data_IF_706131581378
#
_entry.id   IF_706131581378
#
_cell.length_a   1.000
_cell.length_b   1.000
_cell.length_c   1.000
_cell.angle_alpha   90.00
_cell.angle_beta   90.00
_cell.angle_gamma   90.00
#
_symmetry.space_group_name_H-M   'P 1'
#
loop_
_entity.id
_entity.type
_entity.pdbx_description
1 polymer ?
#
# COMPACT_ATOMS: atom_id res chain seq x y z
N UNK A 1 9.36 -44.39 14.33
CA UNK A 1 10.76 -43.66 13.41
C UNK A 1 10.15 -42.04 13.36
N UNK A 2 10.56 -41.52 14.13
CA UNK A 2 10.23 -40.09 14.26
C UNK A 2 11.14 -39.13 13.53
N UNK A 3 10.53 -38.96 12.02
CA UNK A 3 11.08 -37.85 11.10
C UNK A 3 10.83 -36.58 11.87
N UNK A 4 11.79 -36.14 13.06
CA UNK A 4 11.74 -34.58 13.79
C UNK A 4 12.51 -33.35 12.30
N UNK A 5 11.43 -33.57 11.13
CA UNK A 5 12.35 -32.07 10.10
C UNK A 5 13.08 -31.41 10.64
N UNK A 6 13.97 -31.32 11.49
CA UNK A 6 15.35 -29.66 11.47
C UNK A 6 15.07 -28.97 10.58
N UNK A 7 13.53 -28.27 10.22
CA UNK A 7 14.04 -27.47 9.07
C UNK A 7 15.14 -25.76 9.64
N UNK A 8 16.30 -26.60 9.10
CA UNK A 8 16.94 -25.66 9.09
C UNK A 8 17.03 -24.07 8.47
N UNK A 9 17.43 -22.92 9.27
CA UNK A 9 17.01 -21.70 8.64
C UNK A 9 18.56 -20.91 8.04
N UNK A 10 17.97 -20.18 7.60
CA UNK A 10 19.57 -19.72 7.09
C UNK A 10 20.42 -18.91 7.59
N UNK A 11 21.44 -19.12 7.70
CA UNK A 11 22.81 -18.45 8.38
C UNK A 11 23.32 -17.03 8.40
N UNK A 12 22.60 -16.68 7.11
CA UNK A 12 23.03 -14.85 7.27
C UNK A 12 22.64 -14.25 7.92
N UNK A 13 23.46 -13.28 8.25
CA UNK A 13 22.70 -11.99 9.16
C UNK A 13 22.14 -10.73 8.68
N UNK A 14 20.96 -10.53 8.81
CA UNK A 14 20.14 -9.01 7.75
C UNK A 14 20.55 -7.98 8.97
N UNK A 15 22.05 -7.15 8.51
CA UNK A 15 22.48 -5.96 9.43
C UNK A 15 21.07 -5.22 9.43
N UNK A 16 20.85 -4.62 8.70
CA UNK A 16 19.57 -3.64 8.80
C UNK A 16 18.70 -3.92 9.97
N UNK A 17 17.77 -5.38 9.92
CA UNK A 17 17.04 -5.78 10.74
C UNK A 17 17.61 -6.59 12.33
N UNK A 18 19.20 -6.64 12.46
CA UNK A 18 19.52 -7.45 13.54
C UNK A 18 18.97 -8.81 13.74
N UNK A 19 19.02 -9.37 12.92
CA UNK A 19 18.47 -10.62 13.05
C UNK A 19 19.01 -11.78 11.95
N UNK A 20 19.12 -13.32 12.19
CA UNK A 20 19.83 -14.00 11.11
C UNK A 20 18.04 -14.13 10.04
N UNK A 21 18.57 -14.23 9.00
CA UNK A 21 17.55 -15.05 7.85
C UNK A 21 16.51 -15.91 8.13
N UNK A 22 15.30 -15.76 8.06
CA UNK A 22 14.26 -16.63 8.78
C UNK A 22 13.71 -17.86 7.46
N UNK A 23 14.33 -17.52 6.45
CA UNK A 23 14.35 -18.56 5.13
C UNK A 23 15.09 -19.71 5.47
N UNK A 24 13.96 -21.20 5.12
CA UNK A 24 14.33 -22.30 5.54
C UNK A 24 15.77 -22.82 4.25
N UNK A 25 16.65 -23.09 4.30
CA UNK A 25 16.94 -23.71 3.85
C UNK A 25 17.33 -25.12 3.41
N UNK A 26 17.33 -25.32 2.45
CA UNK A 26 17.34 -27.14 1.38
C UNK A 26 18.48 -28.21 2.85
N UNK A 27 17.67 -29.25 3.04
CA UNK A 27 18.91 -30.44 3.82
C UNK A 27 20.50 -30.24 3.01
N UNK A 28 21.37 -29.74 3.96
CA UNK A 28 22.70 -30.20 3.60
C UNK A 28 23.23 -28.43 3.35
N UNK A 29 22.67 -27.03 3.19
CA UNK A 29 22.78 -26.07 2.67
C UNK A 29 22.53 -25.26 4.06
N UNK A 30 23.71 -24.46 3.88
CA UNK A 30 23.90 -23.13 5.30
C UNK A 30 22.96 -21.88 4.71
N UNK A 31 22.79 -21.92 3.51
CA UNK A 31 22.28 -20.29 3.11
C UNK A 31 20.74 -20.90 2.11
N UNK A 32 19.89 -19.88 2.17
CA UNK A 32 18.49 -19.90 1.28
C UNK A 32 18.96 -19.51 0.28
N UNK A 33 17.78 -19.58 -1.26
CA UNK A 33 17.99 -19.07 -1.90
C UNK A 33 18.32 -17.73 -2.13
N UNK A 34 18.16 -17.02 -1.27
CA UNK A 34 18.71 -15.28 -1.52
C UNK A 34 20.16 -15.02 -1.24
N UNK A 35 20.45 -15.78 0.00
CA UNK A 35 21.91 -15.61 0.37
C UNK A 35 22.61 -16.33 0.33
N UNK A 36 22.42 -17.31 -0.66
CA UNK A 36 23.65 -18.43 -1.23
C UNK A 36 24.74 -17.49 -2.16
N UNK A 37 26.08 -17.96 -1.53
CA UNK A 37 27.25 -17.54 -2.37
C UNK A 37 27.11 -17.88 -3.80
N UNK A 38 27.86 -16.50 -4.77
CA UNK A 38 27.80 -17.01 -6.32
C UNK A 38 29.18 -17.99 -6.45
N UNK A 39 29.06 -18.89 -7.20
CA UNK A 39 30.16 -19.82 -7.27
C UNK A 39 31.30 -19.13 -7.88
N UNK A 40 32.51 -18.88 -7.28
CA UNK A 40 33.53 -18.23 -7.89
C UNK A 40 34.95 -19.28 -9.14
N UNK A 41 34.34 -20.08 -8.46
CA UNK A 41 35.33 -21.69 -9.32
C UNK A 41 34.77 -22.83 -9.77
N UNK A 42 34.56 -22.68 -11.15
CA UNK A 42 33.50 -23.39 -12.08
C UNK A 42 34.16 -24.72 -11.78
N UNK A 43 35.28 -25.24 -11.14
CA UNK A 43 36.00 -26.43 -10.70
C UNK A 43 35.35 -27.19 -9.74
N UNK A 44 34.39 -27.86 -10.35
CA UNK A 44 33.98 -29.48 -9.34
C UNK A 44 32.36 -28.69 -8.97
N UNK A 45 31.35 -28.00 -9.29
CA UNK A 45 30.03 -27.17 -8.70
C UNK A 45 29.58 -28.36 -10.12
N UNK A 46 28.62 -29.21 -10.34
CA UNK A 46 27.27 -29.62 -10.79
C UNK A 46 26.65 -28.29 -11.74
N UNK A 47 26.80 -28.59 -12.70
CA UNK A 47 26.26 -27.10 -13.63
C UNK A 47 24.61 -27.08 -12.92
N UNK A 48 23.74 -28.03 -12.76
CA UNK A 48 22.93 -27.35 -11.83
C UNK A 48 22.74 -27.39 -10.97
N UNK A 49 23.80 -26.66 -9.88
CA UNK A 49 24.38 -26.32 -8.79
C UNK A 49 24.57 -24.70 -8.85
N UNK A 50 24.96 -24.63 -10.49
CA UNK A 50 26.06 -23.03 -10.43
C UNK A 50 25.03 -21.88 -10.47
N UNK A 51 25.64 -21.16 -9.09
CA UNK A 51 24.74 -19.53 -9.46
C UNK A 51 25.60 -18.16 -9.50
N UNK A 52 24.84 -17.31 -10.76
CA UNK A 52 25.60 -16.38 -11.21
C UNK A 52 24.59 -15.05 -10.76
N UNK A 53 25.49 -13.83 -10.91
CA UNK A 53 24.42 -13.01 -10.51
C UNK A 53 23.68 -12.52 -11.54
N UNK A 54 22.48 -11.59 -11.15
CA UNK A 54 20.73 -11.84 -11.97
C UNK A 54 21.58 -10.15 -13.24
N UNK A 55 21.55 -10.73 -14.28
CA UNK A 55 22.11 -9.55 -15.42
C UNK A 55 21.06 -8.54 -15.13
N UNK A 56 20.03 -8.40 -14.73
CA UNK A 56 19.00 -7.29 -14.70
C UNK A 56 19.72 -6.20 -13.03
N UNK A 57 20.00 -7.27 -12.24
CA UNK A 57 19.71 -6.60 -11.07
C UNK A 57 21.06 -7.29 -10.83
N UNK A 58 22.19 -6.68 -10.00
CA UNK A 58 23.29 -7.30 -9.25
C UNK A 58 22.96 -7.59 -7.63
N UNK A 59 21.83 -7.17 -7.44
CA UNK A 59 21.22 -7.45 -5.80
C UNK A 59 21.03 -9.17 -5.41
N UNK A 60 21.03 -9.57 -6.35
CA UNK A 60 20.66 -11.06 -6.30
C UNK A 60 21.19 -11.98 -7.47
N UNK A 61 20.74 -13.02 -7.00
CA UNK A 61 21.56 -14.49 -8.20
C UNK A 61 20.57 -15.25 -8.30
N UNK A 62 20.85 -16.09 -9.40
CA UNK A 62 19.99 -17.41 -9.70
C UNK A 62 20.98 -18.44 -10.25
N UNK A 63 20.42 -20.10 -9.85
CA UNK A 63 20.82 -21.01 -11.37
C UNK A 63 21.11 -20.36 -12.31
N UNK A 64 22.40 -20.77 -13.15
CA UNK A 64 22.98 -20.52 -14.58
C UNK A 64 21.91 -21.09 -15.12
N UNK A 65 21.75 -22.51 -14.85
CA UNK A 65 20.57 -23.86 -15.63
C UNK A 65 19.21 -23.22 -15.50
N UNK A 66 19.30 -22.18 -14.86
CA UNK A 66 17.07 -21.45 -14.94
C UNK A 66 17.41 -19.66 -15.33
N UNK A 67 18.49 -19.41 -15.96
CA UNK A 67 18.78 -18.11 -16.54
C UNK A 67 17.75 -17.22 -16.30
N UNK A 68 17.39 -18.34 -18.22
CA UNK A 68 16.18 -17.77 -19.22
C UNK A 68 14.57 -17.82 -18.57
N UNK A 69 14.17 -19.10 -17.37
CA UNK A 69 12.84 -18.85 -16.71
C UNK A 69 13.03 -17.81 -15.80
N UNK A 70 14.22 -17.53 -14.88
CA UNK A 70 14.48 -16.00 -14.16
C UNK A 70 14.40 -14.91 -14.45
N UNK A 71 15.04 -14.87 -16.00
CA UNK A 71 14.35 -13.24 -16.55
C UNK A 71 12.92 -13.09 -16.67
N UNK A 72 12.47 -14.55 -17.54
CA UNK A 72 10.62 -13.74 -17.55
C UNK A 72 10.26 -13.60 -15.96
N UNK A 73 10.75 -13.89 -15.14
CA UNK A 73 10.25 -13.61 -13.74
C UNK A 73 10.74 -12.42 -12.69
N UNK A 74 12.22 -12.38 -13.23
CA UNK A 74 12.63 -11.30 -12.47
C UNK A 74 11.86 -9.81 -11.97
N UNK A 75 12.00 -9.37 -10.72
CA UNK A 75 11.53 -8.23 -10.66
C UNK A 75 11.85 -6.84 -10.99
N UNK A 76 13.36 -7.31 -11.38
CA UNK A 76 14.07 -6.21 -12.14
C UNK A 76 14.39 -5.98 -13.70
N UNK A 77 13.18 -6.87 -14.48
CA UNK A 77 12.84 -6.52 -16.01
C UNK A 77 12.18 -5.71 -16.56
N UNK A 78 12.58 -5.42 -17.31
CA UNK A 78 11.31 -3.72 -18.57
C UNK A 78 10.26 -4.67 -18.16
N UNK A 79 9.57 -3.69 -17.70
CA UNK A 79 7.85 -3.74 -18.10
C UNK A 79 7.24 -3.58 -19.23
N UNK A 80 6.60 -4.13 -19.65
CA UNK A 80 5.75 -3.75 -21.15
C UNK A 80 5.59 -2.24 -20.82
N UNK A 81 5.69 -1.53 -21.40
CA UNK A 81 5.09 -0.33 -21.62
C UNK A 81 3.52 -0.04 -21.33
N UNK A 82 2.33 0.36 -20.77
CA UNK A 82 1.49 0.20 -20.35
C UNK A 82 0.40 1.64 -20.67
N UNK A 83 -0.49 1.46 -21.67
CA UNK A 83 -1.11 2.90 -22.14
C UNK A 83 -1.38 3.50 -20.73
N UNK A 84 -2.08 3.22 -19.52
CA UNK A 84 -2.29 3.66 -18.79
C UNK A 84 -0.97 4.09 -17.50
N UNK A 85 0.01 4.12 -17.87
CA UNK A 85 1.72 4.94 -17.33
C UNK A 85 2.30 5.72 -17.84
N UNK A 86 2.13 6.44 -17.70
CA UNK A 86 2.84 8.11 -17.89
C UNK A 86 3.95 8.51 -16.92
N UNK A 87 4.72 8.21 -16.61
CA UNK A 87 5.91 8.59 -15.66
C UNK A 87 5.59 10.13 -14.89
N UNK A 88 5.58 9.99 -13.73
CA UNK A 88 5.28 11.58 -13.01
C UNK A 88 4.23 12.67 -13.59
N UNK A 89 3.44 12.14 -13.97
CA UNK A 89 1.84 12.82 -14.44
C UNK A 89 1.56 12.86 -13.39
N UNK A 90 1.29 12.64 -12.08
CA UNK A 90 0.48 13.34 -10.92
C UNK A 90 1.58 13.89 -9.99
N UNK A 91 2.73 13.87 -10.01
CA UNK A 91 3.92 14.49 -8.94
C UNK A 91 3.66 15.92 -9.05
N UNK A 92 3.11 16.38 -9.97
CA UNK A 92 2.62 18.35 -10.06
C UNK A 92 3.47 18.43 -10.85
N UNK A 93 3.62 20.13 -10.62
CA UNK A 93 4.59 21.40 -11.24
C UNK A 93 6.01 20.98 -10.79
N UNK A 94 6.32 20.26 -9.82
CA UNK A 94 7.29 20.55 -8.91
C UNK A 94 8.00 19.23 -9.20
N UNK A 95 7.73 18.41 -9.51
CA UNK A 95 8.01 16.88 -10.31
C UNK A 95 9.00 16.79 -11.64
N UNK A 96 9.66 18.25 -12.17
CA UNK A 96 10.60 17.86 -13.28
C UNK A 96 11.73 18.94 -13.16
N UNK A 97 11.94 19.78 -11.15
CA UNK A 97 13.37 20.29 -11.18
C UNK A 97 13.05 20.33 -9.81
N UNK A 98 13.81 18.82 -9.02
CA UNK A 98 15.30 19.19 -8.48
C UNK A 98 15.89 18.00 -8.44
N UNK A 99 16.78 17.73 -9.35
CA UNK A 99 17.92 16.69 -8.69
C UNK A 99 18.18 17.78 -7.40
N UNK A 100 17.52 17.57 -6.35
CA UNK A 100 17.79 18.01 -4.83
C UNK A 100 19.43 16.93 -4.51
N UNK A 101 20.38 17.71 -4.79
CA UNK A 101 21.62 17.57 -4.52
C UNK A 101 21.41 17.60 -2.97
N UNK A 102 20.91 17.02 -2.13
CA UNK A 102 21.36 16.63 -0.83
C UNK A 102 21.02 17.53 0.67
N UNK A 103 19.56 18.07 -0.18
CA UNK A 103 19.11 18.98 0.90
C UNK A 103 17.19 19.00 1.38
N UNK A 104 17.13 17.73 1.17
CA UNK A 104 16.07 17.46 1.87
C UNK A 104 16.03 17.06 3.46
N UNK A 105 16.83 17.76 3.91
CA UNK A 105 17.33 16.98 5.06
C UNK A 105 16.33 16.90 6.27
N UNK A 106 16.28 15.57 6.18
CA UNK A 106 15.39 14.74 7.33
C UNK A 106 16.01 14.91 9.12
N UNK A 107 15.68 15.95 9.67
CA UNK A 107 15.90 16.64 10.66
C UNK A 107 15.12 16.21 12.01
N UNK A 108 16.12 15.27 12.91
CA UNK A 108 15.03 14.40 13.95
C UNK A 108 14.89 15.69 14.56
N UNK A 109 13.36 15.51 15.07
CA UNK A 109 12.45 16.59 15.83
C UNK A 109 13.88 16.68 17.14
N UNK A 110 14.17 16.06 17.58
CA UNK A 110 15.32 16.33 18.65
C UNK A 110 16.22 17.43 18.10
N UNK A 111 16.31 18.19 17.35
CA UNK A 111 17.34 18.82 16.42
C UNK A 111 16.79 20.19 16.67
N UNK A 112 15.48 20.47 17.45
CA UNK A 112 14.59 21.41 17.68
C UNK A 112 14.83 21.89 18.91
N UNK A 113 14.77 23.31 19.05
CA UNK A 113 14.65 23.82 20.27
C UNK A 113 13.34 23.23 20.96
N UNK A 114 13.08 22.62 22.13
CA UNK A 114 11.81 22.98 22.73
C UNK A 114 10.90 24.20 22.95
N UNK A 115 11.50 25.11 22.09
CA UNK A 115 10.70 26.66 22.27
C UNK A 115 10.31 26.72 20.53
N UNK A 116 10.85 26.12 20.11
CA UNK A 116 10.16 26.24 18.31
C UNK A 116 9.11 25.26 18.19
N UNK A 117 9.36 23.75 18.91
CA UNK A 117 8.31 23.11 18.90
C UNK A 117 7.29 23.48 19.28
N UNK A 118 7.13 23.90 20.42
CA UNK A 118 6.17 24.82 21.08
C UNK A 118 5.30 25.98 20.65
N UNK A 119 6.44 26.88 19.99
CA UNK A 119 5.61 27.71 19.03
C UNK A 119 5.24 27.34 17.76
N UNK A 120 5.81 26.52 16.87
CA UNK A 120 5.26 25.86 15.77
C UNK A 120 3.52 24.90 16.25
N UNK A 121 3.62 24.06 17.46
CA UNK A 121 2.17 23.48 18.15
C UNK A 121 1.54 24.66 18.12
N UNK A 122 1.63 25.94 18.61
CA UNK A 122 0.79 26.88 18.81
C UNK A 122 0.55 27.58 17.61
N UNK A 123 0.82 27.78 16.62
CA UNK A 123 0.60 27.79 15.34
C UNK A 123 -0.20 27.03 14.77
N UNK A 124 -0.37 25.86 14.77
CA UNK A 124 -0.63 24.81 13.94
C UNK A 124 -2.08 24.84 15.13
N UNK A 125 -2.50 24.98 16.13
CA UNK A 125 -3.44 25.07 17.29
C UNK A 125 -4.39 26.31 16.69
N UNK A 126 -3.29 27.34 16.81
CA UNK A 126 -4.43 28.87 16.20
C UNK A 126 -4.75 28.03 14.60
N UNK A 127 -4.59 27.89 13.85
CA UNK A 127 -4.78 27.48 12.49
C UNK A 127 -6.21 26.49 12.99
N UNK A 128 -5.90 25.31 13.16
CA UNK A 128 -7.15 24.19 13.80
C UNK A 128 -8.00 25.64 14.44
N UNK A 129 -7.64 26.18 15.21
CA UNK A 129 -9.50 26.87 16.19
C UNK A 129 -9.91 28.19 14.90
N UNK A 130 -8.90 28.82 14.35
CA UNK A 130 -9.68 29.79 13.76
C UNK A 130 -10.07 29.19 12.07
N UNK A 131 -9.64 28.30 11.49
CA UNK A 131 -9.99 27.87 9.99
C UNK A 131 -10.38 26.47 9.93
N UNK A 132 -9.85 25.24 10.29
CA UNK A 132 -10.30 24.30 10.38
C UNK A 132 -11.67 23.68 11.21
N UNK A 133 -11.29 24.40 12.46
CA UNK A 133 -12.66 23.87 13.17
C UNK A 133 -14.14 24.10 13.01
N UNK A 134 -14.27 25.27 12.14
CA UNK A 134 -15.61 25.57 11.84
C UNK A 134 -15.96 25.16 10.49
N UNK A 135 -14.88 23.99 9.88
CA UNK A 135 -14.76 23.43 8.34
C UNK A 135 -15.00 22.12 8.30
N UNK A 136 -14.82 21.87 9.49
CA UNK A 136 -14.32 19.99 9.99
C UNK A 136 -16.15 19.94 10.70
N UNK A 137 -16.88 18.83 9.75
CA UNK A 137 -17.63 18.46 11.43
C UNK A 137 -17.51 16.76 11.35
N UNK A 138 -17.23 16.06 12.79
CA UNK A 138 -17.25 14.96 13.29
C UNK A 138 -17.88 14.09 12.81
N UNK A 139 -17.79 12.85 11.76
CA UNK A 139 -19.16 12.06 11.28
C UNK A 139 -18.38 10.77 11.40
N UNK A 140 -19.00 9.82 12.45
CA UNK A 140 -18.84 8.57 12.45
C UNK A 140 -19.88 7.72 12.07
N UNK A 141 -20.05 7.52 10.96
CA UNK A 141 -20.88 6.26 10.09
C UNK A 141 -20.57 5.30 10.35
N UNK A 142 -21.56 4.05 10.06
CA UNK A 142 -21.33 2.23 9.86
C UNK A 142 -22.29 2.27 8.91
N UNK A 143 -21.81 0.67 8.37
CA UNK A 143 -22.72 0.26 7.13
C UNK A 143 -22.97 -1.42 7.21
N UNK A 144 -24.35 -1.72 7.24
CA UNK A 144 -24.97 -2.80 7.35
C UNK A 144 -24.09 -4.00 6.98
N UNK A 145 -23.49 -4.28 6.01
CA UNK A 145 -22.92 -5.08 5.51
C UNK A 145 -21.87 -5.70 6.48
N UNK A 146 -21.15 -4.52 6.94
CA UNK A 146 -20.08 -4.79 7.60
C UNK A 146 -20.44 -5.34 9.26
N UNK A 147 -21.19 -4.55 9.58
CA UNK A 147 -21.50 -4.65 10.83
C UNK A 147 -22.34 -6.26 11.33
N UNK A 148 -22.94 -6.73 10.14
CA UNK A 148 -23.03 -8.23 10.85
C UNK A 148 -21.91 -8.92 10.74
N UNK A 149 -20.76 -8.55 10.28
CA UNK A 149 -19.72 -9.65 10.33
C UNK A 149 -18.76 -9.35 11.75
N UNK A 150 -18.85 -7.47 12.02
CA UNK A 150 -18.40 -7.52 13.45
C UNK A 150 -19.25 -8.02 14.39
N UNK A 151 -20.27 -7.93 14.38
CA UNK A 151 -20.91 -8.89 15.50
C UNK A 151 -20.44 -10.41 16.03
N UNK A 152 -19.36 -11.10 14.93
CA UNK A 152 -19.18 -12.21 15.09
C UNK A 152 -18.40 -12.54 16.27
N UNK A 153 -18.31 -13.39 17.13
CA UNK A 153 -17.39 -13.33 17.81
C UNK A 153 -15.62 -14.22 17.31
N UNK A 154 -15.56 -14.82 16.45
CA UNK A 154 -14.68 -15.07 15.91
C UNK A 154 -13.58 -13.85 15.72
N UNK A 155 -13.48 -12.96 15.61
CA UNK A 155 -12.49 -11.57 15.06
C UNK A 155 -11.85 -10.69 16.09
N UNK A 156 -10.61 -11.20 16.37
CA UNK A 156 -9.97 -10.40 17.93
C UNK A 156 -9.55 -9.18 17.42
N UNK A 157 -9.59 -8.24 18.35
CA UNK A 157 -9.97 -7.04 18.55
C UNK A 157 -8.47 -5.84 17.63
N UNK A 158 -7.94 -6.30 16.78
CA UNK A 158 -6.67 -5.74 15.62
C UNK A 158 -8.09 -5.96 14.19
N UNK A 159 -8.43 -6.87 13.97
CA UNK A 159 -9.55 -7.38 12.93
C UNK A 159 -10.63 -6.72 12.88
N UNK A 160 -11.20 -6.05 14.02
CA UNK A 160 -12.48 -5.40 14.38
C UNK A 160 -12.18 -3.69 14.24
N UNK A 161 -11.11 -3.55 14.68
CA UNK A 161 -10.30 -2.39 13.93
C UNK A 161 -10.35 -1.94 12.74
N UNK A 162 -10.20 -3.12 12.02
CA UNK A 162 -9.68 -2.26 10.35
C UNK A 162 -11.44 -2.98 9.68
N UNK A 163 -12.12 -3.22 10.51
CA UNK A 163 -13.43 -3.72 10.07
C UNK A 163 -15.03 -2.42 10.39
N UNK A 164 -14.43 -1.94 11.86
CA UNK A 164 -14.93 -0.77 11.96
C UNK A 164 -14.32 0.87 11.22
N UNK A 165 -13.48 0.44 10.80
CA UNK A 165 -13.02 1.74 9.94
C UNK A 165 -13.53 1.26 8.04
N UNK A 166 -13.55 0.29 8.37
CA UNK A 166 -14.10 -0.27 6.19
C UNK A 166 -15.87 0.23 6.86
N UNK A 167 -16.20 -0.31 7.53
CA UNK A 167 -17.96 0.32 8.11
C UNK A 167 -18.32 1.68 8.13
N UNK A 168 -17.28 2.17 8.47
CA UNK A 168 -17.39 3.72 8.25
C UNK A 168 -17.23 4.38 6.97
N UNK A 169 -15.87 3.89 6.12
CA UNK A 169 -15.89 4.38 4.99
C UNK A 169 -16.76 4.22 4.10
N UNK A 170 -17.89 2.92 4.45
CA UNK A 170 -18.72 2.50 3.52
C UNK A 170 -19.78 3.53 3.35
N UNK A 171 -20.24 3.62 4.92
CA UNK A 171 -21.50 4.29 5.61
C UNK A 171 -21.35 6.13 4.90
N UNK A 172 -20.27 6.32 5.05
CA UNK A 172 -19.66 7.80 4.31
C UNK A 172 -20.13 7.56 2.40
N UNK A 173 -19.79 6.77 1.70
CA UNK A 173 -20.03 6.05 0.55
C UNK A 173 -21.36 6.27 0.41
N UNK A 174 -22.31 6.06 1.35
CA UNK A 174 -23.74 5.85 1.48
C UNK A 174 -24.44 7.32 1.48
N UNK A 175 -24.20 7.94 2.67
CA UNK A 175 -24.72 8.76 2.75
C UNK A 175 -24.37 10.02 1.92
N UNK A 176 -23.41 10.07 1.34
CA UNK A 176 -22.86 11.06 0.06
C UNK A 176 -23.57 10.34 -1.44
N UNK A 177 -24.29 9.98 -1.06
CA UNK A 177 -24.99 8.73 -2.27
C UNK A 177 -23.59 8.27 -3.47
N UNK A 178 -22.44 7.99 -2.77
CA UNK A 178 -21.68 7.10 -4.20
C UNK A 178 -21.33 6.10 -4.35
N UNK A 179 -22.25 5.23 -3.14
CA UNK A 179 -22.64 4.13 -4.01
C UNK A 179 -23.75 4.22 -5.51
N UNK A 180 -23.27 3.95 -6.52
CA UNK A 180 -24.29 4.08 -7.47
C UNK A 180 -24.21 3.41 -8.58
N UNK A 181 -25.01 2.84 -9.39
CA UNK A 181 -24.85 1.85 -10.36
C UNK A 181 -23.84 2.60 -11.46
N UNK A 182 -23.25 1.80 -12.36
CA UNK A 182 -22.02 1.93 -13.46
C UNK A 182 -20.91 2.83 -12.52
N UNK A 183 -20.78 2.44 -12.21
CA UNK A 183 -19.19 2.98 -11.16
C UNK A 183 -18.06 2.34 -11.08
N UNK A 184 -16.95 2.90 -11.59
CA UNK A 184 -15.71 2.72 -11.43
C UNK A 184 -15.37 3.40 -9.50
N UNK A 185 -14.99 2.20 -8.75
CA UNK A 185 -14.43 2.59 -7.27
C UNK A 185 -12.98 2.43 -7.33
N UNK A 186 -12.49 3.79 -7.40
CA UNK A 186 -11.00 2.75 -6.73
C UNK A 186 -10.03 3.29 -5.61
N UNK A 187 -9.31 1.81 -5.12
CA UNK A 187 -8.99 2.02 -4.23
C UNK A 187 -7.62 2.33 -4.32
N UNK A 188 -7.08 3.37 -4.07
CA UNK A 188 -5.57 3.74 -3.79
C UNK A 188 -4.36 3.62 -2.59
N UNK A 189 -3.92 2.62 -3.28
CA UNK A 189 -3.15 2.20 -2.05
C UNK A 189 -3.61 0.87 -1.07
N UNK A 190 -3.96 -0.28 -2.37
CA UNK A 190 -5.13 -0.64 -1.95
C UNK A 190 -4.89 -2.20 -0.92
N UNK A 191 -3.42 -2.00 -0.72
CA UNK A 191 -2.93 -2.84 0.32
C UNK A 191 -3.40 -4.55 -0.31
N UNK A 192 -3.86 -5.23 0.94
CA UNK A 192 -4.78 -6.35 0.88
C UNK A 192 -6.05 -6.55 -0.24
N UNK A 193 -6.59 -5.61 -0.30
CA UNK A 193 -7.71 -5.23 -0.84
C UNK A 193 -8.46 -5.80 0.26
N UNK A 194 -8.67 -5.08 1.14
CA UNK A 194 -9.44 -5.15 2.33
C UNK A 194 -10.93 -4.23 2.15
N UNK A 195 -10.73 -2.78 1.77
CA UNK A 195 -11.28 -2.06 1.50
C UNK A 195 -12.68 -2.45 0.12
N UNK A 196 -11.83 -2.68 -0.91
CA UNK A 196 -12.72 -3.46 -2.24
C UNK A 196 -13.11 -4.01 -1.94
N UNK A 197 -12.84 -5.08 -1.07
CA UNK A 197 -13.71 -6.07 -0.94
C UNK A 197 -15.30 -5.91 0.25
N UNK A 198 -15.19 -5.15 0.70
CA UNK A 198 -16.70 -4.44 1.44
C UNK A 198 -17.35 -3.18 0.09
N UNK A 199 -16.53 -2.41 -0.84
CA UNK A 199 -16.72 -2.04 -1.57
C UNK A 199 -18.05 -2.90 -2.88
N UNK A 200 -17.09 -3.95 -2.74
CA UNK A 200 -17.63 -4.64 -4.16
C UNK A 200 -19.08 -5.78 -3.14
N UNK A 201 -18.84 -5.64 -1.90
CA UNK A 201 -20.49 -6.26 -1.49
C UNK A 201 -21.50 -5.18 -1.19
N UNK A 202 -21.27 -4.01 -1.08
CA UNK A 202 -22.26 -3.02 -0.88
C UNK A 202 -22.36 -2.45 -2.23
N UNK A 203 -22.00 -2.43 -3.32
CA UNK A 203 -22.57 -2.50 -4.97
C UNK A 203 -23.87 -3.77 -5.18
N UNK A 204 -24.64 -3.05 -5.83
CA UNK A 204 -25.41 -4.17 -6.82
C UNK A 204 -24.81 -5.03 -7.29
N UNK A 205 -25.15 -6.57 -7.04
CA UNK A 205 -24.54 -6.92 -8.31
C UNK A 205 -24.92 -7.05 -9.23
N UNK A 206 -25.67 -6.84 -9.82
CA UNK A 206 -26.64 -6.41 -11.45
C UNK A 206 -25.73 -5.19 -11.71
N UNK A 207 -25.69 -4.30 -11.18
CA UNK A 207 -25.09 -2.92 -11.63
C UNK A 207 -23.55 -3.82 -12.45
N UNK A 208 -23.32 -2.83 -13.94
CA UNK A 208 -21.94 -2.89 -14.63
C UNK A 208 -20.87 -2.06 -13.68
N UNK A 209 -21.11 -1.88 -12.93
CA UNK A 209 -19.83 -1.41 -11.26
C UNK A 209 -18.59 -2.15 -11.38
N UNK A 210 -17.46 -1.30 -11.73
CA UNK A 210 -16.17 -2.00 -11.35
C UNK A 210 -15.04 -1.57 -9.86
N UNK A 211 -14.34 -2.24 -9.63
CA UNK A 211 -13.24 -1.95 -8.62
C UNK A 211 -11.90 -2.24 -9.18
N UNK A 212 -11.51 -1.33 -8.77
CA UNK A 212 -9.99 -0.81 -9.70
C UNK A 212 -9.29 -0.96 -7.96
N UNK A 213 -8.32 -1.63 -8.11
CA UNK A 213 -7.05 -1.72 -6.63
C UNK A 213 -5.74 -1.41 -7.24
N UNK A 214 -5.44 -0.16 -7.25
CA UNK A 214 -4.13 0.54 -7.42
C UNK A 214 -3.11 0.29 -6.09
N UNK A 215 -2.16 -0.67 -6.00
CA UNK A 215 -1.16 -0.88 -5.15
C UNK A 215 0.19 -1.04 -5.88
N UNK A 216 1.22 -0.12 -5.05
CA UNK A 216 2.60 -0.52 -6.06
C UNK A 216 3.40 -1.79 -5.52
N UNK A 217 3.06 -2.29 -4.28
CA UNK A 217 3.46 -3.29 -3.51
C UNK A 217 2.85 -4.50 -3.85
N UNK A 218 3.54 -5.91 -3.60
CA UNK A 218 3.07 -7.44 -4.11
C UNK A 218 2.51 -7.58 -2.49
N UNK A 219 1.33 -7.17 -1.86
CA UNK A 219 1.44 -8.25 -0.66
C UNK A 219 0.75 -9.63 -0.70
N UNK A 220 1.35 -10.36 0.03
CA UNK A 220 0.90 -11.55 0.95
C UNK A 220 -0.43 -11.52 1.21
N UNK A 221 -1.18 -13.07 0.97
CA UNK A 221 -2.71 -12.83 1.77
C UNK A 221 -3.56 -12.14 0.25
N UNK A 222 -3.14 -11.37 -0.70
CA UNK A 222 -4.76 -10.23 -1.09
C UNK A 222 -6.01 -11.24 -1.14
N UNK A 223 -7.02 -10.14 -0.57
CA UNK A 223 -8.30 -10.58 -0.76
C UNK A 223 -8.80 -10.92 -2.13
N UNK A 224 -8.23 -10.44 -3.56
CA UNK A 224 -8.45 -10.63 -4.60
C UNK A 224 -9.62 -12.00 -5.23
N UNK A 225 -8.82 -13.09 -4.94
CA UNK A 225 -9.78 -14.19 -4.82
C UNK A 225 -11.10 -14.61 -4.50
N UNK A 226 -10.88 -13.67 -3.31
CA UNK A 226 -12.57 -13.65 -2.38
C UNK A 226 -13.29 -12.95 -3.25
N UNK A 227 -12.93 -11.91 -3.88
CA UNK A 227 -13.35 -10.78 -4.55
C UNK A 227 -14.28 -11.41 -5.97
N UNK A 228 -15.13 -12.25 -6.23
CA UNK A 228 -15.96 -13.05 -6.92
C UNK A 228 -17.09 -12.54 -7.47
N UNK A 229 -17.75 -11.87 -8.72
CA UNK A 229 -18.97 -11.20 -9.04
C UNK A 229 -18.27 -11.04 -10.35
N UNK A 230 -18.00 -11.75 -11.64
CA UNK A 230 -17.44 -11.46 -12.66
C UNK A 230 -15.70 -11.10 -12.73
N UNK A 231 -15.32 -12.44 -13.11
CA UNK A 231 -13.65 -11.57 -13.60
C UNK A 231 -13.27 -9.83 -13.88
N UNK A 232 -13.60 -9.50 -14.40
CA UNK A 232 -14.02 -8.59 -15.74
C UNK A 232 -14.35 -7.23 -14.63
N UNK A 233 -14.86 -7.07 -13.48
CA UNK A 233 -15.65 -6.09 -12.84
C UNK A 233 -14.03 -5.71 -11.75
N UNK A 234 -13.36 -6.27 -11.35
CA UNK A 234 -12.90 -6.14 -10.19
C UNK A 234 -11.07 -6.22 -10.74
N UNK A 235 -10.00 -5.52 -10.98
CA UNK A 235 -8.74 -5.52 -11.75
C UNK A 235 -8.02 -4.47 -10.81
N UNK A 236 -6.66 -5.53 -10.26
CA UNK A 236 -5.96 -4.35 -9.62
C UNK A 236 -4.48 -4.44 -10.89
N UNK A 237 -4.64 -3.01 -10.60
CA UNK A 237 -2.96 -2.42 -10.67
C UNK A 237 -2.01 -2.21 -10.42
N UNK A 238 -0.94 -3.18 -10.20
CA UNK A 238 0.64 -2.81 -9.84
C UNK A 238 1.48 -2.24 -10.38
N UNK A 239 1.16 -0.10 -10.02
CA UNK A 239 1.86 0.54 -10.49
C UNK A 239 2.13 2.07 -8.96
N UNK A 240 2.50 2.53 -9.64
CA UNK A 240 2.86 3.73 -8.48
C UNK A 240 1.91 4.85 -8.69
N UNK A 241 1.28 5.21 -7.87
CA UNK A 241 0.51 6.62 -8.43
C UNK A 241 0.32 7.56 -8.98
N UNK A 242 2.27 8.09 -8.78
CA UNK A 242 2.44 8.97 -9.72
C UNK A 242 2.37 8.76 -11.00
N UNK A 243 2.59 7.73 -11.63
CA UNK A 243 2.62 7.48 -12.73
C UNK A 243 1.31 6.80 -13.52
N UNK A 244 0.04 6.82 -13.30
CA UNK A 244 -1.17 6.08 -13.73
C UNK A 244 -1.98 7.30 -14.34
N UNK A 245 -2.36 7.38 -15.55
CA UNK A 245 -3.37 7.78 -16.25
C UNK A 245 -4.45 7.42 -16.67
N UNK A 246 -5.43 7.60 -15.49
CA UNK A 246 -7.15 7.06 -15.36
C UNK A 246 -8.11 6.62 -16.29
N UNK A 247 -7.28 8.06 -17.37
CA UNK A 247 -8.35 8.13 -19.00
C UNK A 247 -8.24 6.96 -19.80
N UNK A 248 -7.22 6.23 -19.18
CA UNK A 248 -6.42 5.19 -20.21
C UNK A 248 -6.57 3.85 -19.59
N UNK A 249 -7.92 3.79 -18.85
CA UNK A 249 -8.11 2.65 -18.04
C UNK A 249 -9.73 1.94 -18.52
N UNK A 250 -10.11 1.07 -19.16
CA UNK A 250 -10.83 0.54 -19.76
C UNK A 250 -12.82 0.49 -18.66
N UNK A 251 -12.25 0.30 -17.48
CA UNK A 251 -12.73 0.27 -16.39
C UNK A 251 -13.64 1.50 -15.86
N UNK A 252 -12.82 2.79 -16.02
CA UNK A 252 -13.21 4.37 -15.85
C UNK A 252 -13.90 4.44 -17.40
N UNK A 253 -13.31 4.32 -18.52
CA UNK A 253 -14.05 4.54 -19.95
C UNK A 253 -15.44 4.33 -19.85
N UNK A 254 -15.74 2.42 -19.42
CA UNK A 254 -17.25 2.09 -19.37
C UNK A 254 -18.40 2.45 -18.11
N UNK A 255 -16.98 3.01 -17.45
CA UNK A 255 -17.80 3.93 -16.30
C UNK A 255 -18.68 5.15 -16.52
N UNK A 256 -19.36 5.47 -15.80
CA UNK A 256 -20.48 7.15 -15.64
C UNK A 256 -19.83 8.06 -14.75
N UNK A 257 -19.44 7.23 -13.62
CA UNK A 257 -19.10 7.50 -12.57
C UNK A 257 -17.79 7.01 -12.08
N UNK A 258 -16.81 7.87 -11.33
CA UNK A 258 -15.28 7.65 -10.48
C UNK A 258 -15.56 7.80 -9.25
N UNK A 259 -14.86 6.95 -8.35
CA UNK A 259 -15.01 7.26 -7.22
C UNK A 259 -13.64 6.59 -6.36
N UNK A 260 -13.13 7.54 -5.48
CA UNK A 260 -11.53 7.51 -4.89
C UNK A 260 -11.92 7.17 -3.94
N UNK A 261 -11.30 6.19 -3.28
CA UNK A 261 -11.51 5.58 -1.94
C UNK A 261 -10.00 5.53 -1.06
N UNK A 262 -9.36 5.63 0.04
CA UNK A 262 -8.45 5.23 0.54
C UNK A 262 -8.69 4.52 2.32
N UNK A 263 -7.92 3.80 2.93
CA UNK A 263 -8.26 3.67 3.94
C UNK A 263 -6.65 4.53 4.50
N UNK A 264 -5.55 4.04 4.25
CA UNK A 264 -4.22 4.01 4.82
C UNK A 264 -3.78 5.06 4.29
N UNK A 265 -3.87 6.49 3.24
CA UNK A 265 -2.85 6.56 2.38
C UNK A 265 -2.86 8.25 2.91
N UNK A 266 -1.58 8.63 3.16
CA UNK A 266 -1.08 9.48 3.66
C UNK A 266 0.60 10.42 3.27
N UNK A 267 0.30 11.45 3.55
CA UNK A 267 1.42 12.54 3.02
C UNK A 267 1.51 12.77 1.87
N UNK A 268 2.35 12.66 0.88
CA UNK A 268 2.44 12.84 -0.74
C UNK A 268 1.40 11.56 -1.40
N UNK A 269 1.30 10.70 -0.72
CA UNK A 269 0.57 9.74 -1.57
C UNK A 269 -0.91 9.99 -1.96
N UNK A 270 -1.21 11.13 -0.60
CA UNK A 270 -2.54 11.53 -0.69
C UNK A 270 -2.98 12.55 -1.31
N UNK A 271 -1.83 13.02 -1.57
CA UNK A 271 -1.71 14.36 -3.19
C UNK A 271 -1.56 13.85 -4.20
N UNK A 272 -0.73 12.86 -4.54
CA UNK A 272 -0.56 11.88 -5.81
C UNK A 272 -2.00 11.56 -6.08
N UNK A 273 -2.81 11.12 -5.24
CA UNK A 273 -4.01 10.76 -5.66
C UNK A 273 -5.20 11.09 -5.60
N UNK A 274 -4.98 12.58 -4.89
CA UNK A 274 -5.57 13.43 -5.41
C UNK A 274 -5.39 14.26 -6.76
N UNK A 275 -4.99 14.17 -7.28
CA UNK A 275 -3.90 14.73 -8.51
C UNK A 275 -4.56 13.49 -10.00
N UNK A 276 -4.31 13.05 -9.33
CA UNK A 276 -4.63 10.86 -10.05
C UNK A 276 -5.87 11.28 -10.61
N UNK A 277 -7.10 11.61 -9.29
CA UNK A 277 -8.45 11.58 -9.69
C UNK A 277 -9.03 13.21 -10.21
N UNK A 278 -8.11 14.36 -10.15
CA UNK A 278 -8.50 15.07 -10.61
C UNK A 278 -8.37 15.36 -12.02
N UNK A 279 -6.95 14.34 -12.52
CA UNK A 279 -6.87 14.43 -14.00
C UNK A 279 -7.77 13.35 -14.46
N UNK A 280 -8.35 12.92 -13.61
CA UNK A 280 -9.59 11.96 -14.65
C UNK A 280 -10.24 12.57 -15.14
N UNK A 281 -11.24 12.08 -16.32
CA UNK A 281 -11.90 12.91 -17.15
C UNK A 281 -13.12 13.67 -15.98
N UNK A 282 -12.81 14.95 -16.24
CA UNK A 282 -13.78 15.64 -14.95
C UNK A 282 -14.79 15.48 -14.72
N UNK A 283 -15.85 15.30 -16.01
CA UNK A 283 -17.25 14.93 -15.98
C UNK A 283 -17.34 13.50 -15.32
N UNK A 284 -16.86 12.67 -15.16
CA UNK A 284 -17.03 11.25 -14.68
C UNK A 284 -16.78 11.18 -13.11
N UNK A 285 -15.73 12.34 -12.47
CA UNK A 285 -15.47 12.57 -11.00
C UNK A 285 -16.97 12.61 -9.82
N UNK A 286 -17.55 11.50 -9.61
CA UNK A 286 -19.03 11.65 -8.51
C UNK A 286 -18.33 11.83 -7.17
N UNK A 287 -17.02 11.58 -7.10
CA UNK A 287 -16.14 12.37 -5.50
C UNK A 287 -15.15 11.46 -5.18
N UNK A 288 -15.23 11.14 -3.54
CA UNK A 288 -13.76 10.33 -2.93
C UNK A 288 -14.47 10.73 -1.67
N UNK A 289 -14.01 9.13 -0.83
CA UNK A 289 -13.82 9.22 0.63
C UNK A 289 -12.08 8.93 0.57
N UNK A 290 -11.27 9.93 1.57
CA UNK A 290 -10.12 9.77 2.10
C UNK A 290 -9.45 9.90 3.25
N UNK A 291 -9.21 8.80 3.79
CA UNK A 291 -8.77 8.36 4.99
C UNK A 291 -7.29 8.65 5.17
N UNK A 292 -7.15 9.63 6.34
CA UNK A 292 -5.45 10.27 6.30
C UNK A 292 -5.06 9.03 7.30
N UNK A 293 -4.14 8.07 7.13
CA UNK A 293 -3.81 7.03 8.46
C UNK A 293 -1.94 7.70 8.79
N UNK A 294 -1.85 8.03 10.08
CA UNK A 294 -0.35 9.00 9.84
C UNK A 294 0.49 7.18 10.81
N UNK A 295 0.67 6.57 9.83
CA UNK A 295 0.99 5.17 10.07
C UNK A 295 2.97 5.55 9.63
N UNK A 296 3.65 6.28 9.15
CA UNK A 296 4.78 6.65 9.54
C UNK A 296 5.24 6.39 10.97
N UNK A 297 5.08 5.28 10.74
CA UNK A 297 6.06 4.12 12.55
C UNK A 297 6.57 5.08 13.49
N UNK A 298 5.90 5.75 14.19
CA UNK A 298 6.35 6.55 15.51
C UNK A 298 7.11 5.40 16.03
N UNK A 299 8.93 5.28 16.21
CA UNK A 299 9.47 4.27 16.80
C UNK A 299 9.34 5.99 17.92
N UNK A 300 8.78 5.97 18.68
CA UNK A 300 8.29 6.46 19.89
C UNK A 300 7.81 5.73 21.09
N UNK A 301 8.64 4.64 21.55
CA UNK A 301 8.62 4.03 23.08
C UNK A 301 6.88 4.17 22.85
N UNK A 302 6.19 3.10 23.51
CA UNK A 302 6.14 2.51 25.31
C UNK A 302 6.08 3.64 26.35
N UNK A 303 5.90 5.01 26.17
CA UNK A 303 6.26 5.42 27.39
C UNK A 303 5.03 6.40 27.55
N UNK A 304 3.49 5.97 28.33
CA UNK A 304 2.71 7.05 28.93
C UNK A 304 3.85 8.23 29.46
N UNK A 305 3.07 9.19 28.58
CA UNK A 305 3.36 10.70 29.29
C UNK A 305 1.88 11.13 30.12
N UNK A 306 1.98 10.70 31.10
CA UNK A 306 1.07 10.78 31.78
C UNK A 306 1.14 12.34 32.17
N UNK A 307 -0.03 12.81 31.84
CA UNK A 307 -0.13 14.28 31.97
C UNK A 307 -0.78 14.53 33.14
N UNK A 308 -0.12 14.42 34.30
CA UNK A 308 -0.60 14.87 35.49
C UNK A 308 -1.07 16.50 35.70
N UNK A 309 -2.24 16.99 35.91
CA UNK A 309 -3.22 17.76 36.31
C UNK A 309 -2.51 18.99 37.11
N UNK A 310 -2.02 20.00 36.17
CA UNK A 310 -1.17 21.38 36.79
C UNK A 310 -2.88 22.07 36.84
N UNK A 311 -3.63 21.55 37.85
CA UNK A 311 -4.58 23.30 38.79
C UNK A 311 -3.69 23.57 39.74
N UNK A 312 -3.71 24.72 39.66
CA UNK A 312 -2.91 25.44 40.88
C UNK A 312 -2.42 24.98 41.66
#
# INVERSE_FOLDING_TARGET
>A
MDKADHFHHCKYFVLRKKRYCKMTVKLGEDYCGEHQKVDIKISGVPEDKVRIVCPLDKKHTCYAHKLEKHLKICNARAKATQPYLSEGINCGLNGMDVDDDGLDSYRLLSTFSVADIKETILKVNKIFDTIVSNVLSEKILSNNVVEEVIAKPEHGNKAKKHLIQNSSILGLLEEYNLIKPNTCYIEFGAGRGQLSFWIAQAVNPEDTSSVLLIERASPKHKKDNKLARNSDSIKRIRADISDIVLNKLDNVDKSDNVVGVTKHLCGVATDLALRCLGNAAQNKVAGGVFTFCCHHRPTLLDKTLEFDNFTN
#
